data_IF_846599177383
#
_entry.id   IF_846599177383
#
_cell.length_a   1.000
_cell.length_b   1.000
_cell.length_c   1.000
_cell.angle_alpha   90.00
_cell.angle_beta   90.00
_cell.angle_gamma   90.00
#
_symmetry.space_group_name_H-M   'P 1'
#
loop_
_entity.id
_entity.type
_entity.pdbx_description
1 polymer ?
#
# COMPACT_ATOMS: atom_id res chain seq x y z
N UNK A 1 -14.66 37.77 42.11
CA UNK A 1 -14.27 36.68 41.17
C UNK A 1 -14.74 36.65 40.13
N UNK A 2 -13.29 36.73 39.55
CA UNK A 2 -13.16 37.01 37.93
C UNK A 2 -13.59 36.00 37.31
N UNK A 3 -14.27 35.88 36.25
CA UNK A 3 -14.20 34.92 35.11
C UNK A 3 -13.48 35.01 34.21
N UNK A 4 -12.81 33.80 33.76
CA UNK A 4 -12.08 34.32 32.16
C UNK A 4 -13.01 34.34 31.43
N UNK A 5 -12.45 35.30 30.43
CA UNK A 5 -13.35 35.32 28.81
C UNK A 5 -13.10 34.30 27.93
N UNK A 6 -14.24 33.29 27.50
CA UNK A 6 -14.14 32.28 26.35
C UNK A 6 -14.10 33.29 25.08
N UNK A 7 -13.02 32.71 24.00
CA UNK A 7 -12.73 33.45 22.98
C UNK A 7 -14.06 33.04 22.39
N UNK A 8 -14.72 33.78 20.84
CA UNK A 8 -15.66 33.14 20.48
C UNK A 8 -15.09 32.27 19.55
N UNK A 9 -16.31 31.39 19.13
CA UNK A 9 -16.24 29.95 18.12
C UNK A 9 -16.41 31.26 16.89
N UNK A 10 -14.94 30.09 15.81
CA UNK A 10 -15.23 30.89 14.76
C UNK A 10 -16.48 30.52 13.56
N UNK A 11 -17.02 31.53 13.14
CA UNK A 11 -18.68 31.42 12.01
C UNK A 11 -17.89 30.57 11.17
N UNK A 12 -19.08 29.61 10.82
CA UNK A 12 -18.93 28.45 9.37
C UNK A 12 -18.63 29.17 8.09
N UNK A 13 -17.97 29.34 7.39
CA UNK A 13 -17.88 30.02 6.13
C UNK A 13 -19.14 30.08 5.20
N UNK A 14 -20.12 30.93 4.77
CA UNK A 14 -20.45 30.83 3.80
C UNK A 14 -21.05 29.37 3.05
N UNK A 15 -21.77 28.44 2.70
CA UNK A 15 -22.27 27.39 2.14
C UNK A 15 -22.36 28.14 0.63
N UNK A 16 -21.29 28.20 -0.21
CA UNK A 16 -21.83 28.93 -1.73
C UNK A 16 -22.67 27.92 -2.70
N UNK A 17 -23.94 28.70 -2.98
CA UNK A 17 -24.96 28.03 -3.98
C UNK A 17 -24.39 27.03 -5.18
N UNK A 18 -24.92 25.83 -4.84
CA UNK A 18 -24.31 25.35 -6.28
C UNK A 18 -25.46 25.56 -7.55
N UNK A 19 -25.06 25.94 -8.49
CA UNK A 19 -25.88 26.19 -9.77
C UNK A 19 -27.29 25.28 -10.19
N UNK A 20 -28.13 26.01 -10.16
CA UNK A 20 -29.36 24.73 -10.42
C UNK A 20 -29.00 24.81 -11.86
N UNK A 21 -29.26 23.05 -11.89
CA UNK A 21 -29.65 22.91 -13.87
C UNK A 21 -30.64 23.18 -14.40
N UNK A 22 -31.10 23.66 -15.41
CA UNK A 22 -32.26 23.73 -15.81
C UNK A 22 -33.01 22.28 -16.72
N UNK A 23 -34.08 22.04 -15.80
CA UNK A 23 -34.83 20.71 -16.23
C UNK A 23 -35.40 20.77 -17.79
N UNK A 24 -34.82 19.69 -18.09
CA UNK A 24 -35.21 18.96 -19.85
C UNK A 24 -36.20 18.88 -20.01
N UNK A 25 -37.08 19.76 -20.76
CA UNK A 25 -38.31 18.88 -20.79
C UNK A 25 -37.69 18.20 -21.70
N UNK A 26 -38.38 17.05 -21.26
CA UNK A 26 -39.11 15.72 -21.92
C UNK A 26 -40.36 15.97 -22.90
N UNK A 27 -39.56 16.15 -24.06
CA UNK A 27 -40.76 16.26 -25.34
C UNK A 27 -41.13 14.76 -25.84
N UNK A 28 -42.64 14.46 -25.66
CA UNK A 28 -43.14 13.68 -25.63
C UNK A 28 -42.78 13.21 -27.47
N UNK A 29 -42.25 11.86 -28.21
CA UNK A 29 -42.58 11.81 -29.75
C UNK A 29 -43.73 11.41 -29.99
N UNK A 30 -44.18 12.60 -31.02
CA UNK A 30 -45.22 12.25 -31.93
C UNK A 30 -45.42 10.94 -32.48
N UNK A 31 -46.87 10.38 -32.77
CA UNK A 31 -46.83 8.98 -33.45
C UNK A 31 -46.74 9.07 -34.84
N UNK A 32 -45.47 7.94 -34.93
CA UNK A 32 -45.20 7.79 -36.46
C UNK A 32 -45.95 7.41 -37.30
N UNK A 33 -46.51 7.47 -38.56
CA UNK A 33 -47.75 7.10 -39.61
C UNK A 33 -46.95 5.78 -40.00
N UNK A 34 -48.27 4.27 -40.11
CA UNK A 34 -47.63 2.55 -40.54
C UNK A 34 -46.77 3.12 -41.98
N UNK A 35 -45.86 2.34 -41.19
CA UNK A 35 -44.80 1.98 -42.43
C UNK A 35 -45.37 0.70 -43.54
N UNK A 36 -45.59 0.63 -44.92
CA UNK A 36 -46.11 0.21 -45.65
C UNK A 36 -44.97 -1.09 -45.89
N UNK A 37 -45.20 -2.22 -45.26
CA UNK A 37 -44.00 -3.53 -45.89
C UNK A 37 -43.59 -3.56 -46.98
N UNK A 38 -43.08 -3.73 -48.04
CA UNK A 38 -42.79 -4.33 -49.34
C UNK A 38 -42.75 -5.89 -48.99
N UNK A 39 -43.88 -6.09 -49.88
CA UNK A 39 -43.74 -7.47 -50.33
C UNK A 39 -42.68 -8.31 -50.83
N UNK A 40 -42.72 -9.18 -49.84
CA UNK A 40 -41.32 -10.29 -50.18
C UNK A 40 -41.45 -11.23 -51.65
N UNK A 41 -41.01 -10.88 -52.28
CA UNK A 41 -40.67 -11.69 -53.71
C UNK A 41 -39.50 -12.72 -52.84
N UNK A 42 -40.14 -13.99 -52.78
CA UNK A 42 -39.64 -15.56 -52.64
C UNK A 42 -39.01 -15.71 -54.18
N UNK A 43 -37.34 -15.37 -53.88
CA UNK A 43 -36.52 -16.54 -54.75
C UNK A 43 -36.09 -17.60 -54.53
N UNK A 44 -36.11 -18.91 -55.46
CA UNK A 44 -35.73 -20.04 -54.53
C UNK A 44 -34.40 -19.92 -54.70
N UNK A 45 -34.09 -19.77 -53.24
CA UNK A 45 -32.71 -20.29 -53.05
C UNK A 45 -32.02 -21.93 -53.73
N UNK A 46 -31.01 -22.02 -54.29
CA UNK A 46 -30.60 -22.46 -55.17
C UNK A 46 -29.52 -23.18 -54.01
N UNK A 47 -29.42 -24.57 -54.16
CA UNK A 47 -28.62 -25.83 -53.39
C UNK A 47 -27.20 -25.51 -52.70
N UNK A 48 -26.61 -24.21 -53.45
CA UNK A 48 -25.03 -24.06 -53.22
C UNK A 48 -25.02 -23.14 -51.79
N UNK A 49 -25.85 -22.16 -51.98
CA UNK A 49 -25.55 -21.22 -50.66
C UNK A 49 -25.89 -21.90 -49.11
N UNK A 50 -27.04 -23.27 -49.28
CA UNK A 50 -26.52 -23.83 -47.87
C UNK A 50 -25.46 -23.84 -47.42
N UNK A 51 -24.45 -24.66 -48.62
CA UNK A 51 -23.26 -25.54 -48.43
C UNK A 51 -22.06 -24.15 -48.02
N UNK A 52 -22.13 -23.26 -48.66
CA UNK A 52 -21.00 -22.08 -48.09
C UNK A 52 -21.29 -21.37 -46.99
N UNK A 53 -22.52 -21.71 -46.42
CA UNK A 53 -23.02 -20.94 -45.05
C UNK A 53 -22.44 -22.17 -43.83
N UNK A 54 -22.84 -23.52 -43.85
CA UNK A 54 -22.07 -24.14 -43.14
C UNK A 54 -20.90 -24.28 -42.85
N UNK A 55 -19.97 -23.93 -44.02
CA UNK A 55 -18.47 -23.82 -43.90
C UNK A 55 -17.40 -22.58 -43.58
N UNK A 56 -18.20 -21.84 -43.71
CA UNK A 56 -18.06 -20.55 -42.58
C UNK A 56 -18.70 -20.35 -41.13
N UNK A 57 -19.58 -21.19 -41.02
CA UNK A 57 -19.98 -21.38 -39.79
C UNK A 57 -18.73 -22.08 -38.77
N UNK A 58 -17.97 -23.43 -39.42
CA UNK A 58 -17.06 -24.23 -39.16
C UNK A 58 -15.51 -23.50 -39.09
N UNK A 59 -15.29 -22.53 -40.33
CA UNK A 59 -14.24 -21.97 -40.17
C UNK A 59 -14.39 -20.76 -39.05
N UNK A 60 -15.10 -20.16 -38.70
CA UNK A 60 -15.63 -19.11 -37.78
C UNK A 60 -14.85 -19.93 -36.23
N UNK A 61 -15.51 -21.53 -35.92
CA UNK A 61 -15.75 -22.76 -34.45
C UNK A 61 -14.48 -22.60 -34.48
N UNK A 62 -13.51 -23.04 -36.18
CA UNK A 62 -12.17 -23.37 -35.47
C UNK A 62 -11.44 -22.23 -35.21
N UNK A 63 -11.44 -20.87 -36.12
CA UNK A 63 -10.82 -19.89 -36.03
C UNK A 63 -10.84 -19.63 -34.63
N UNK A 64 -12.15 -19.19 -33.77
CA UNK A 64 -12.35 -18.98 -32.00
C UNK A 64 -11.68 -20.02 -31.27
N UNK A 65 -11.50 -21.44 -31.57
CA UNK A 65 -11.18 -22.30 -31.11
C UNK A 65 -9.32 -21.88 -30.75
N UNK A 66 -8.92 -21.79 -31.89
CA UNK A 66 -7.72 -21.41 -32.14
C UNK A 66 -7.18 -20.13 -31.33
N UNK A 67 -8.09 -19.21 -31.57
CA UNK A 67 -7.73 -17.79 -30.69
C UNK A 67 -7.80 -18.17 -29.25
N UNK A 68 -8.62 -18.92 -28.58
CA UNK A 68 -8.69 -19.35 -27.47
C UNK A 68 -7.65 -20.12 -27.00
N UNK A 69 -7.25 -21.07 -27.69
CA UNK A 69 -6.37 -22.10 -27.01
C UNK A 69 -4.57 -20.67 -27.39
N UNK A 70 -4.57 -19.86 -27.71
CA UNK A 70 -3.72 -19.19 -28.24
C UNK A 70 -3.54 -17.90 -26.97
N UNK A 71 -4.73 -17.89 -26.64
CA UNK A 71 -4.43 -16.92 -25.34
C UNK A 71 -4.39 -17.50 -24.17
N UNK A 72 -5.00 -19.22 -24.07
CA UNK A 72 -4.79 -19.69 -22.77
C UNK A 72 -3.09 -19.97 -23.14
N UNK A 73 -2.67 -20.12 -23.75
CA UNK A 73 -1.18 -20.71 -24.35
C UNK A 73 -0.29 -19.21 -23.34
N UNK A 74 -0.78 -18.43 -24.03
CA UNK A 74 -0.07 -16.92 -23.00
C UNK A 74 0.04 -16.78 -21.49
N UNK A 75 -1.74 -16.57 -21.58
CA UNK A 75 -1.58 -16.84 -20.33
C UNK A 75 -0.65 -17.49 -19.60
N UNK A 76 -0.85 -19.16 -19.60
CA UNK A 76 0.46 -20.27 -19.06
C UNK A 76 1.70 -19.88 -19.03
N UNK A 77 2.19 -19.24 -20.38
CA UNK A 77 3.32 -18.84 -20.60
C UNK A 77 4.01 -17.76 -19.36
N UNK A 78 2.84 -16.73 -19.49
CA UNK A 78 2.84 -15.42 -18.58
C UNK A 78 2.91 -16.22 -17.21
N UNK A 79 2.38 -17.47 -16.84
CA UNK A 79 2.17 -17.70 -15.02
C UNK A 79 3.46 -18.11 -14.95
N UNK A 80 3.43 -19.20 -15.80
CA UNK A 80 4.80 -19.52 -15.48
C UNK A 80 6.32 -18.75 -15.51
N UNK A 81 6.24 -17.74 -16.79
CA UNK A 81 7.38 -16.69 -16.74
C UNK A 81 7.02 -15.79 -15.55
N UNK A 82 6.42 -15.63 -15.28
CA UNK A 82 6.28 -14.51 -14.02
C UNK A 82 6.60 -15.72 -12.28
N UNK A 83 6.35 -17.08 -12.45
CA UNK A 83 6.64 -18.18 -11.55
C UNK A 83 7.82 -18.47 -11.47
N UNK A 84 9.00 -18.54 -12.80
CA UNK A 84 9.88 -18.60 -12.88
C UNK A 84 11.10 -17.58 -12.25
N UNK A 85 10.62 -16.56 -12.16
CA UNK A 85 11.34 -15.51 -11.66
C UNK A 85 11.18 -14.72 -10.19
N UNK A 86 11.05 -16.18 -9.61
CA UNK A 86 10.89 -16.68 -8.25
C UNK A 86 12.61 -17.58 -7.75
N UNK A 87 13.36 -17.69 -8.78
CA UNK A 87 14.39 -18.83 -8.75
C UNK A 87 15.79 -18.21 -9.57
N UNK A 88 16.06 -16.80 -9.72
CA UNK A 88 16.92 -16.31 -10.66
C UNK A 88 17.64 -15.09 -9.97
N UNK A 89 18.25 -15.14 -9.08
CA UNK A 89 19.60 -13.69 -8.85
C UNK A 89 19.51 -13.31 -10.16
N UNK A 90 19.08 -12.30 -9.98
CA UNK A 90 19.37 -11.37 -11.38
C UNK A 90 19.05 -10.01 -11.25
N UNK A 91 19.65 -9.09 -10.24
CA UNK A 91 20.04 -7.95 -10.75
C UNK A 91 18.80 -6.62 -11.48
N UNK A 92 17.74 -6.31 -10.99
CA UNK A 92 16.91 -5.75 -10.68
C UNK A 92 17.28 -4.91 -9.68
N UNK A 93 18.07 -3.67 -10.06
CA UNK A 93 18.09 -2.47 -8.56
C UNK A 93 17.82 -3.08 -7.23
N UNK A 94 18.39 -4.43 -6.71
CA UNK A 94 18.32 -4.72 -5.49
C UNK A 94 18.57 -4.06 -5.01
N UNK A 95 18.10 -2.64 -3.92
CA UNK A 95 19.16 -1.92 -3.23
C UNK A 95 19.59 -2.86 -2.27
N UNK A 96 20.87 -2.93 -2.07
CA UNK A 96 21.66 -3.49 -0.83
C UNK A 96 21.54 -3.05 0.28
N UNK A 97 21.16 -3.76 1.30
CA UNK A 97 20.75 -2.91 2.54
C UNK A 97 20.63 -4.17 3.70
N UNK A 98 20.88 -4.12 4.70
CA UNK A 98 20.86 -4.49 5.87
C UNK A 98 19.89 -4.81 6.68
N UNK A 99 18.36 -5.54 6.56
CA UNK A 99 17.32 -5.52 7.39
C UNK A 99 17.67 -6.47 8.47
N UNK A 100 17.71 -5.76 9.55
CA UNK A 100 17.59 -5.89 11.13
C UNK A 100 16.80 -6.23 11.82
N UNK A 101 16.31 -7.75 11.91
CA UNK A 101 14.97 -8.10 12.45
C UNK A 101 15.09 -9.12 13.94
N UNK A 102 16.15 -9.10 14.25
CA UNK A 102 16.65 -9.84 15.61
C UNK A 102 17.59 -8.75 16.46
N UNK A 103 17.09 -8.64 17.51
CA UNK A 103 17.83 -7.85 19.19
C UNK A 103 19.09 -8.56 19.26
N UNK A 104 20.23 -7.81 18.99
CA UNK A 104 21.69 -7.70 18.98
C UNK A 104 21.88 -7.52 20.59
N UNK A 105 21.71 -7.60 21.69
CA UNK A 105 22.36 -7.42 22.66
C UNK A 105 23.73 -6.61 22.76
N UNK A 106 23.63 -5.22 23.45
CA UNK A 106 24.91 -4.83 23.22
C UNK A 106 25.98 -5.48 24.36
N UNK A 107 27.50 -5.37 23.90
CA UNK A 107 28.47 -5.64 24.90
C UNK A 107 28.25 -4.91 26.08
N UNK A 108 27.64 -3.75 26.46
CA UNK A 108 27.47 -3.40 27.82
C UNK A 108 26.05 -1.92 27.65
N UNK A 109 25.00 -3.03 28.72
CA UNK A 109 23.56 -2.30 28.49
C UNK A 109 23.68 -0.98 29.06
N UNK A 110 23.28 -0.02 28.71
CA UNK A 110 23.07 1.62 28.87
C UNK A 110 22.01 1.72 29.64
N UNK A 111 22.30 2.56 30.84
CA UNK A 111 21.49 2.53 31.97
C UNK A 111 20.29 3.26 31.64
N UNK A 112 18.87 2.96 31.88
CA UNK A 112 17.67 3.27 31.30
C UNK A 112 17.05 3.72 32.97
N UNK A 113 15.89 4.81 32.55
CA UNK A 113 15.92 5.89 31.42
C UNK A 113 16.55 6.29 30.22
N UNK A 114 16.42 6.73 29.04
CA UNK A 114 17.72 7.48 28.66
C UNK A 114 16.93 8.47 27.44
N UNK A 115 17.05 9.60 27.11
CA UNK A 115 16.50 10.44 26.10
C UNK A 115 17.76 9.74 25.01
N UNK A 116 17.47 9.36 23.61
CA UNK A 116 18.08 9.03 22.38
C UNK A 116 17.48 9.66 21.36
N UNK A 117 18.21 10.30 20.73
CA UNK A 117 17.88 11.07 18.67
C UNK A 117 17.98 9.24 17.94
N UNK A 118 17.29 9.60 16.89
CA UNK A 118 16.82 8.32 16.00
C UNK A 118 17.82 7.85 15.03
N UNK A 119 18.81 8.18 15.08
CA UNK A 119 20.20 7.16 14.04
C UNK A 119 20.63 6.74 15.31
N UNK A 120 20.29 7.18 16.98
CA UNK A 120 20.92 5.88 17.44
C UNK A 120 19.79 4.92 18.68
N UNK A 121 18.35 4.99 17.51
CA UNK A 121 17.64 3.91 18.61
C UNK A 121 17.99 2.33 17.60
N UNK A 122 17.92 1.55 18.81
CA UNK A 122 18.17 0.34 18.94
C UNK A 122 17.63 -0.79 18.32
N UNK A 123 17.42 -1.51 17.55
CA UNK A 123 16.30 -2.32 17.80
C UNK A 123 15.85 -2.92 19.18
N UNK A 124 14.61 -2.93 19.12
CA UNK A 124 13.84 -3.98 20.86
C UNK A 124 13.75 -2.57 21.78
N UNK A 125 14.29 -0.76 20.73
CA UNK A 125 14.39 -0.46 22.49
C UNK A 125 12.87 0.27 22.65
N UNK A 126 11.74 0.35 23.42
CA UNK A 126 10.93 0.30 23.92
C UNK A 126 10.50 1.77 24.40
N UNK A 127 9.97 3.00 24.10
CA UNK A 127 9.98 4.30 24.01
C UNK A 127 8.25 5.00 24.63
N UNK A 128 8.16 5.44 25.86
CA UNK A 128 7.49 6.08 26.52
C UNK A 128 6.74 7.61 26.03
N UNK A 129 6.01 8.23 25.61
CA UNK A 129 5.46 9.20 25.04
C UNK A 129 5.90 9.00 23.35
N UNK A 130 6.22 8.07 22.98
CA UNK A 130 6.74 8.33 21.56
C UNK A 130 5.95 8.87 20.46
N UNK A 131 6.77 9.71 19.78
CA UNK A 131 6.30 10.32 18.44
C UNK A 131 7.21 10.35 17.46
N UNK A 132 6.38 10.29 16.41
CA UNK A 132 7.74 9.40 15.06
C UNK A 132 8.53 10.84 14.64
N UNK A 133 8.31 12.14 14.58
CA UNK A 133 8.86 13.27 14.52
C UNK A 133 9.19 13.92 15.34
N UNK A 134 9.59 13.46 16.69
CA UNK A 134 10.23 13.70 17.86
C UNK A 134 11.83 13.97 17.34
N UNK A 135 12.78 15.01 17.60
CA UNK A 135 14.15 14.61 17.62
C UNK A 135 14.55 13.76 18.60
N UNK A 136 14.21 13.52 20.00
CA UNK A 136 14.80 12.82 21.13
C UNK A 136 13.49 11.59 21.39
N UNK A 137 13.74 10.45 21.86
CA UNK A 137 12.50 10.18 22.60
C UNK A 137 13.20 9.29 23.76
N UNK A 138 12.34 8.72 24.92
CA UNK A 138 12.75 8.50 25.93
C UNK A 138 12.62 7.03 25.92
N UNK A 139 13.73 6.28 25.67
CA UNK A 139 14.16 5.16 25.90
C UNK A 139 13.78 4.43 27.15
N UNK A 140 12.82 3.22 27.71
CA UNK A 140 12.97 2.72 28.84
C UNK A 140 12.73 1.24 29.16
N UNK A 141 12.78 0.48 30.03
CA UNK A 141 12.79 -0.94 29.77
C UNK A 141 11.13 -1.62 29.42
N UNK A 142 11.36 -2.41 28.84
CA UNK A 142 10.38 -2.96 28.00
C UNK A 142 9.22 -3.28 28.74
N UNK A 143 9.79 -4.00 29.82
CA UNK A 143 8.37 -4.35 31.13
C UNK A 143 8.13 -3.39 31.87
N UNK A 144 8.31 -1.57 31.20
CA UNK A 144 6.86 -0.83 31.83
C UNK A 144 6.79 -0.19 30.86
N UNK A 145 5.80 0.41 31.30
CA UNK A 145 4.78 1.11 30.46
C UNK A 145 5.27 2.35 29.43
N UNK A 146 5.46 1.74 28.53
CA UNK A 146 5.54 2.42 27.19
C UNK A 146 4.03 2.83 25.90
N UNK A 147 4.67 3.59 24.68
CA UNK A 147 3.71 3.58 24.06
C UNK A 147 4.00 3.10 22.34
N UNK A 148 5.33 2.87 22.69
CA UNK A 148 5.89 1.94 21.21
C UNK A 148 7.22 1.23 21.31
N UNK A 149 7.17 0.07 20.60
CA UNK A 149 8.78 -0.25 20.21
C UNK A 149 9.29 -0.74 19.22
N UNK A 150 10.19 -0.65 18.72
CA UNK A 150 11.42 -0.33 17.19
C UNK A 150 11.47 -1.45 17.24
N UNK A 151 11.14 -2.47 16.07
CA UNK A 151 10.72 -3.81 15.53
C UNK A 151 11.68 -4.13 14.32
N UNK A 152 11.59 -3.63 13.91
CA UNK A 152 12.55 -3.69 12.31
C UNK A 152 13.20 -2.53 12.09
N UNK A 153 14.40 -2.61 12.04
CA UNK A 153 15.18 -1.48 11.14
C UNK A 153 15.91 -2.16 9.72
N UNK A 154 15.98 -1.15 8.96
CA UNK A 154 16.31 -1.58 7.36
C UNK A 154 17.63 -0.45 7.41
N UNK A 155 18.81 -0.84 7.29
CA UNK A 155 20.01 -0.28 6.57
C UNK A 155 20.40 -0.07 5.15
N UNK A 156 20.23 0.71 4.05
CA UNK A 156 20.91 1.08 2.54
C UNK A 156 22.10 1.41 3.05
N UNK A 157 22.93 1.00 1.99
CA UNK A 157 24.36 1.19 2.10
C UNK A 157 24.84 2.64 2.43
N UNK A 158 25.71 3.20 2.69
CA UNK A 158 26.42 4.33 2.58
C UNK A 158 26.47 5.28 1.80
N UNK A 159 26.59 3.89 0.49
CA UNK A 159 27.00 4.46 -0.83
C UNK A 159 25.84 4.57 -1.51
N UNK A 160 25.83 5.58 -2.34
CA UNK A 160 24.53 5.57 -3.31
C UNK A 160 23.65 6.64 -3.25
N UNK A 161 22.78 6.66 -4.48
CA UNK A 161 21.84 7.90 -4.74
C UNK A 161 20.75 8.04 -4.24
N UNK A 162 20.18 8.71 -3.38
CA UNK A 162 18.56 9.00 -3.00
C UNK A 162 18.13 8.63 -3.75
N UNK A 163 17.34 6.94 -3.18
CA UNK A 163 16.32 6.41 -4.52
C UNK A 163 15.12 6.96 -4.25
N UNK A 164 14.65 7.88 -3.99
CA UNK A 164 13.05 8.63 -4.54
C UNK A 164 12.54 8.30 -3.03
N UNK A 165 11.51 9.25 -2.80
CA UNK A 165 10.32 9.50 -1.43
C UNK A 165 9.41 8.13 -1.31
N UNK A 166 8.94 7.85 -2.64
CA UNK A 166 8.06 6.42 -3.03
C UNK A 166 8.67 5.17 -3.28
N UNK A 167 10.33 5.29 -3.30
CA UNK A 167 10.77 3.87 -3.32
C UNK A 167 10.93 3.43 -1.29
N UNK A 168 11.16 4.86 -0.81
CA UNK A 168 11.66 5.03 0.32
C UNK A 168 10.31 4.38 1.33
N UNK A 169 9.20 4.90 1.05
CA UNK A 169 7.96 4.62 1.38
C UNK A 169 7.89 3.20 1.08
N UNK A 170 7.78 2.28 -0.19
CA UNK A 170 7.64 0.91 -0.30
C UNK A 170 8.58 0.66 0.38
N UNK A 171 9.77 0.86 0.61
CA UNK A 171 10.67 0.01 1.52
C UNK A 171 10.35 -0.38 3.23
N UNK A 172 9.82 1.28 3.30
CA UNK A 172 9.37 1.04 4.92
C UNK A 172 7.95 0.20 5.10
N UNK A 173 7.47 -0.02 4.19
CA UNK A 173 5.98 -0.87 3.54
C UNK A 173 6.42 -2.37 4.45
N UNK A 174 7.64 -2.62 3.35
CA UNK A 174 8.14 -4.14 3.62
C UNK A 174 9.10 -4.31 4.46
N UNK A 175 9.61 -3.42 5.20
CA UNK A 175 9.84 -3.28 6.31
C UNK A 175 9.42 -3.72 7.77
N UNK A 176 8.56 -3.04 7.78
CA UNK A 176 7.22 -3.18 8.67
C UNK A 176 6.71 -4.50 8.54
N UNK A 177 6.19 -4.87 7.08
CA UNK A 177 5.84 -6.13 6.84
C UNK A 177 6.74 -7.38 7.35
N UNK A 178 7.95 -7.06 6.90
CA UNK A 178 8.87 -8.40 7.66
C UNK A 178 9.00 -8.43 9.50
N UNK A 179 8.45 -7.51 9.85
CA UNK A 179 8.55 -7.41 11.31
C UNK A 179 7.61 -8.92 12.05
N UNK A 180 8.16 -9.56 12.93
CA UNK A 180 8.04 -10.71 13.44
C UNK A 180 7.80 -10.23 15.09
N UNK A 181 6.54 -10.24 15.38
CA UNK A 181 6.10 -10.18 16.78
C UNK A 181 5.47 -11.40 17.56
N UNK A 182 6.45 -11.14 19.19
CA UNK A 182 6.19 -12.10 19.55
C UNK A 182 4.62 -12.98 20.40
N UNK A 183 4.62 -13.76 21.39
CA UNK A 183 2.92 -13.61 22.00
C UNK A 183 2.69 -12.34 22.46
N UNK A 184 3.60 -11.77 23.23
CA UNK A 184 2.93 -10.71 23.72
C UNK A 184 2.52 -9.59 23.00
N UNK A 185 2.23 -9.22 21.82
CA UNK A 185 1.66 -8.33 20.84
C UNK A 185 0.07 -8.46 20.78
N UNK A 186 -0.14 -10.06 20.67
CA UNK A 186 -1.67 -10.18 21.17
C UNK A 186 -2.62 -9.84 22.32
N UNK A 187 -2.06 -9.51 23.46
CA UNK A 187 -2.14 -8.62 24.23
C UNK A 187 -2.83 -7.18 24.24
N UNK A 188 -2.35 -6.39 23.04
CA UNK A 188 -2.13 -5.33 22.61
C UNK A 188 -3.27 -4.91 21.54
N UNK A 189 -3.59 -3.50 21.48
CA UNK A 189 -3.85 -2.52 19.97
C UNK A 189 -2.41 -2.36 19.53
N UNK A 190 -2.07 -2.72 18.60
CA UNK A 190 -1.31 -2.08 17.98
C UNK A 190 -1.34 -1.42 16.43
N UNK A 191 -1.09 0.00 16.21
CA UNK A 191 -0.31 0.01 15.49
C UNK A 191 0.77 -0.08 14.12
N UNK A 192 1.02 -0.07 13.50
CA UNK A 192 2.54 0.23 12.60
C UNK A 192 2.83 1.69 12.43
N UNK A 193 3.54 2.24 12.36
CA UNK A 193 4.36 3.33 12.30
C UNK A 193 5.95 3.26 11.79
N UNK A 194 6.10 4.23 10.74
CA UNK A 194 6.99 4.04 9.56
C UNK A 194 8.22 5.27 9.75
N UNK A 195 9.46 5.09 9.71
CA UNK A 195 10.27 5.92 9.67
C UNK A 195 11.02 6.21 7.95
N UNK A 196 11.52 7.04 7.65
CA UNK A 196 12.27 6.71 6.70
C UNK A 196 13.03 8.31 6.39
N UNK A 197 14.11 8.49 5.44
CA UNK A 197 14.99 9.52 4.75
C UNK A 197 14.11 10.60 4.33
N UNK A 198 14.35 11.77 4.48
CA UNK A 198 13.60 12.84 3.80
C UNK A 198 14.84 12.91 2.30
N UNK A 199 15.04 13.47 1.54
CA UNK A 199 16.43 13.89 0.59
C UNK A 199 17.41 14.48 1.21
N UNK A 200 17.17 16.00 2.04
CA UNK A 200 17.67 16.47 3.17
C UNK A 200 18.72 15.41 3.85
N UNK A 201 17.71 14.72 4.47
CA UNK A 201 18.48 13.77 5.61
C UNK A 201 19.26 12.81 5.28
N UNK A 202 18.70 11.80 3.68
CA UNK A 202 19.73 11.03 3.28
C UNK A 202 21.13 12.06 2.73
N UNK A 203 21.27 13.24 2.10
CA UNK A 203 22.27 14.20 2.17
C UNK A 203 23.41 14.52 2.83
N UNK A 204 22.81 14.77 4.11
CA UNK A 204 23.24 14.09 5.61
C UNK A 204 23.91 12.79 6.37
N UNK A 205 23.78 11.64 5.14
CA UNK A 205 24.15 10.46 5.73
C UNK A 205 22.91 9.76 6.24
N UNK A 206 21.69 10.07 6.30
CA UNK A 206 20.57 9.11 7.20
C UNK A 206 20.60 7.82 5.55
N UNK A 207 20.76 6.92 6.32
CA UNK A 207 20.22 5.83 5.13
C UNK A 207 19.42 4.26 6.24
N UNK A 208 18.83 4.88 7.01
CA UNK A 208 17.80 4.20 8.03
C UNK A 208 16.58 4.51 7.52
N UNK A 209 15.60 3.11 7.55
CA UNK A 209 14.57 2.92 7.78
C UNK A 209 13.95 1.99 9.02
N UNK A 210 13.32 2.70 9.67
CA UNK A 210 12.48 2.07 11.06
C UNK A 210 10.95 1.88 10.52
N UNK A 211 10.43 0.44 11.38
CA UNK A 211 9.29 0.07 11.44
C UNK A 211 9.41 -0.10 13.40
N UNK A 212 8.06 0.54 13.88
CA UNK A 212 8.02 0.46 15.19
C UNK A 212 6.20 0.36 15.28
N UNK A 213 5.82 -0.50 16.23
CA UNK A 213 4.71 -0.79 16.75
C UNK A 213 4.55 0.24 17.55
N UNK A 214 3.00 0.76 17.65
CA UNK A 214 2.74 1.95 18.41
C UNK A 214 1.16 1.74 18.84
N UNK A 215 1.19 2.29 20.03
CA UNK A 215 0.09 1.98 20.70
C UNK A 215 -1.09 3.47 20.76
N UNK A 216 -2.35 3.19 20.04
CA UNK A 216 -3.34 4.47 19.89
C UNK A 216 -3.52 4.76 21.59
N UNK A 217 -3.64 4.01 22.68
CA UNK A 217 -4.00 4.27 23.71
C UNK A 217 -2.96 4.76 24.72
N UNK A 218 -1.38 5.23 23.98
CA UNK A 218 -0.41 5.88 24.73
C UNK A 218 0.46 4.67 25.13
N UNK A 219 0.83 4.93 26.50
CA UNK A 219 1.71 3.74 27.62
C UNK A 219 1.66 2.96 27.59
N UNK A 220 0.57 2.07 27.22
CA UNK A 220 0.03 1.09 28.09
C UNK A 220 0.27 -0.17 27.60
N UNK A 221 1.28 -0.70 26.80
CA UNK A 221 1.99 -1.67 26.56
C UNK A 221 3.33 -1.99 27.57
N UNK A 222 3.33 -2.75 28.47
CA UNK A 222 4.35 -3.29 29.90
C UNK A 222 5.18 -4.78 29.15
N UNK A 223 5.26 -4.94 27.56
CA UNK A 223 6.03 -6.13 27.54
C UNK A 223 6.89 -6.09 25.89
N UNK A 224 7.82 -6.38 26.13
CA UNK A 224 8.35 -6.25 24.70
C UNK A 224 7.64 -7.47 23.36
N UNK A 225 7.02 -6.66 22.81
CA UNK A 225 6.31 -6.90 21.38
C UNK A 225 7.36 -8.02 21.18
N UNK A 226 8.73 -7.94 20.70
CA UNK A 226 9.35 -8.83 19.67
C UNK A 226 9.47 -9.94 20.30
N UNK A 227 10.03 -11.64 19.86
CA UNK A 227 10.11 -12.64 20.30
C UNK A 227 11.08 -13.25 21.55
#
# INVERSE_FOLDING_TARGET
>A
LNHPDVPPKPSSPPTAGLPRVPAAEYGVPAAEPPVRHPRQVNHPEGPDEARRQGRRRTLWKAFFAVVLLAVIGSLVWLALWLNSKGDSDESSGAVRGVLETAVTPPATPLPLPREVEPPAYALGDCFTDFHPEALKSTVVPCDTNHSAQLVVVFRYPEEGDYPGAEALKAKALEACQAAKLGPAADQFTLNYERSFPSSTSWDSGDRRVDCYVTSPGGNNVNASVLP
#
